data_IF_360419736351
#
_entry.id   IF_360419736351
#
_cell.length_a   1.000
_cell.length_b   1.000
_cell.length_c   1.000
_cell.angle_alpha   90.00
_cell.angle_beta   90.00
_cell.angle_gamma   90.00
#
_symmetry.space_group_name_H-M   'P 1'
#
loop_
_entity.id
_entity.type
_entity.pdbx_description
1 polymer ?
#
# COMPACT_ATOMS: atom_id res chain seq x y z
N UNK A 1 -43.33 61.27 25.02
CA UNK A 1 -42.97 59.62 24.50
C UNK A 1 -42.58 58.46 24.93
N UNK A 2 -43.12 57.99 26.42
CA UNK A 2 -42.57 56.77 27.31
C UNK A 2 -43.20 56.16 26.57
N UNK A 3 -44.79 55.85 26.09
CA UNK A 3 -45.83 55.05 26.03
C UNK A 3 -45.31 54.28 24.74
N UNK A 4 -45.00 55.20 23.79
CA UNK A 4 -44.61 54.41 22.67
C UNK A 4 -43.32 53.37 22.28
N UNK A 5 -42.59 53.32 23.70
CA UNK A 5 -40.88 53.05 23.92
C UNK A 5 -41.54 51.29 24.40
N UNK A 6 -42.68 51.55 25.49
CA UNK A 6 -43.14 50.69 26.58
C UNK A 6 -44.29 49.88 25.69
N UNK A 7 -45.09 50.05 24.87
CA UNK A 7 -45.41 48.95 23.76
C UNK A 7 -44.65 48.59 22.69
N UNK A 8 -43.50 49.13 22.20
CA UNK A 8 -42.86 48.50 21.32
C UNK A 8 -41.49 47.36 22.31
N UNK A 9 -41.62 47.72 23.37
CA UNK A 9 -40.77 46.45 23.90
C UNK A 9 -41.11 45.12 24.59
N UNK A 10 -43.19 45.86 24.94
CA UNK A 10 -43.77 44.89 25.11
C UNK A 10 -43.98 43.92 23.84
N UNK A 11 -44.62 44.36 22.76
CA UNK A 11 -44.48 43.49 21.24
C UNK A 11 -42.89 42.86 20.75
N UNK A 12 -41.84 43.20 21.21
CA UNK A 12 -40.57 42.44 20.37
C UNK A 12 -40.65 41.77 21.42
N UNK A 13 -40.67 41.46 22.94
CA UNK A 13 -40.85 40.67 23.69
C UNK A 13 -42.04 39.39 23.63
N UNK A 14 -43.24 40.10 23.40
CA UNK A 14 -43.85 38.93 22.62
C UNK A 14 -43.84 37.90 21.57
N UNK A 15 -43.28 38.78 20.69
CA UNK A 15 -42.84 37.95 19.61
C UNK A 15 -41.30 37.17 19.03
N UNK A 16 -40.69 37.98 20.28
CA UNK A 16 -38.97 37.00 20.98
C UNK A 16 -39.30 35.62 21.68
N UNK A 17 -40.54 35.78 22.28
CA UNK A 17 -40.98 34.66 23.59
C UNK A 17 -40.65 33.40 22.50
N UNK A 18 -41.97 33.23 21.20
CA UNK A 18 -41.98 32.06 20.82
C UNK A 18 -40.67 31.66 20.04
N UNK A 19 -40.08 32.48 19.84
CA UNK A 19 -38.94 32.35 18.51
C UNK A 19 -37.72 31.69 19.54
N UNK A 20 -37.16 32.19 20.97
CA UNK A 20 -36.46 31.57 21.89
C UNK A 20 -37.36 29.72 22.10
N UNK A 21 -38.34 29.87 22.42
CA UNK A 21 -38.80 28.58 22.75
C UNK A 21 -38.56 27.79 21.87
N UNK A 22 -38.89 27.91 20.41
CA UNK A 22 -38.71 27.70 19.14
C UNK A 22 -37.09 26.55 19.09
N UNK A 23 -36.25 28.40 18.87
CA UNK A 23 -34.93 27.67 19.16
C UNK A 23 -34.05 26.60 20.25
N UNK A 24 -34.41 26.69 21.56
CA UNK A 24 -33.93 25.65 22.48
C UNK A 24 -34.75 24.40 22.46
N UNK A 25 -36.16 24.93 21.53
CA UNK A 25 -36.78 23.15 21.19
C UNK A 25 -36.02 22.48 20.08
N UNK A 26 -35.02 23.10 19.31
CA UNK A 26 -34.55 22.86 18.30
C UNK A 26 -32.99 22.62 18.66
N UNK A 27 -32.48 23.33 19.76
CA UNK A 27 -31.46 22.76 20.24
C UNK A 27 -31.16 21.46 21.33
N UNK A 28 -32.84 21.58 21.76
CA UNK A 28 -32.30 20.34 22.92
C UNK A 28 -32.99 18.86 21.40
N UNK A 29 -33.46 18.73 20.49
CA UNK A 29 -33.42 17.91 19.37
C UNK A 29 -32.27 17.55 19.04
N UNK A 30 -31.11 18.85 18.45
CA UNK A 30 -30.15 18.56 18.23
C UNK A 30 -28.83 18.21 19.09
N UNK A 31 -28.95 18.43 20.28
CA UNK A 31 -28.25 17.77 21.58
C UNK A 31 -27.94 16.73 21.51
N UNK A 32 -28.68 15.49 21.07
CA UNK A 32 -28.03 14.21 20.91
C UNK A 32 -27.16 14.17 20.05
N UNK A 33 -27.53 14.73 18.49
CA UNK A 33 -26.40 14.37 17.63
C UNK A 33 -25.21 15.00 17.65
N UNK A 34 -25.32 16.50 18.08
CA UNK A 34 -24.15 17.16 18.77
C UNK A 34 -23.30 16.83 19.49
N UNK A 35 -24.03 15.86 20.80
CA UNK A 35 -22.90 14.91 21.56
C UNK A 35 -22.01 13.72 21.31
N UNK A 36 -22.94 12.93 19.89
CA UNK A 36 -22.57 11.91 19.19
C UNK A 36 -21.10 12.72 18.25
N UNK A 37 -21.45 13.94 17.67
CA UNK A 37 -20.54 13.86 16.85
C UNK A 37 -19.41 14.30 17.43
N UNK A 38 -19.63 14.96 18.74
CA UNK A 38 -18.40 15.41 19.53
C UNK A 38 -17.40 14.17 20.49
N UNK A 39 -18.48 13.15 20.54
CA UNK A 39 -17.85 12.08 20.92
C UNK A 39 -16.90 11.03 19.58
N UNK A 40 -17.20 11.17 18.92
CA UNK A 40 -16.22 10.73 17.43
C UNK A 40 -15.84 12.10 17.16
N UNK A 41 -15.51 13.20 17.27
CA UNK A 41 -14.83 13.99 17.14
C UNK A 41 -13.44 14.33 18.23
N UNK A 42 -13.83 13.52 19.49
CA UNK A 42 -12.85 13.65 20.42
C UNK A 42 -11.78 12.98 19.87
N UNK A 43 -11.95 11.83 19.85
CA UNK A 43 -10.38 11.14 19.63
C UNK A 43 -9.50 11.67 19.19
N UNK A 44 -9.78 12.11 17.63
CA UNK A 44 -9.81 12.83 16.41
C UNK A 44 -9.05 14.20 17.08
N UNK A 45 -9.68 14.55 17.69
CA UNK A 45 -9.27 16.07 18.22
C UNK A 45 -7.90 15.71 19.42
N UNK A 46 -8.29 14.95 20.50
CA UNK A 46 -6.79 14.62 20.93
C UNK A 46 -5.91 14.25 20.10
N UNK A 47 -6.05 13.29 18.65
CA UNK A 47 -4.58 12.80 17.71
C UNK A 47 -4.26 14.18 17.50
N UNK A 48 -4.91 14.96 17.06
CA UNK A 48 -5.14 16.22 16.49
C UNK A 48 -3.86 17.20 17.39
N UNK A 49 -4.35 17.41 18.31
CA UNK A 49 -3.61 17.97 19.51
C UNK A 49 -2.70 17.33 19.95
N UNK A 50 -2.49 16.02 19.90
CA UNK A 50 -1.06 15.56 20.64
C UNK A 50 -0.22 15.61 19.04
N UNK A 51 -0.53 15.37 18.23
CA UNK A 51 0.20 15.48 16.97
C UNK A 51 0.77 16.87 16.78
N UNK A 52 -0.10 17.63 16.68
CA UNK A 52 0.29 19.05 16.59
C UNK A 52 1.33 20.06 18.28
N UNK A 53 1.16 18.88 19.13
CA UNK A 53 2.37 19.44 20.32
C UNK A 53 3.71 18.29 19.95
N UNK A 54 3.45 17.38 19.37
CA UNK A 54 4.45 16.83 19.01
C UNK A 54 5.38 17.53 17.72
N UNK A 55 4.45 18.38 16.84
CA UNK A 55 4.74 18.83 15.94
C UNK A 55 5.48 20.01 16.24
N UNK A 56 5.13 21.00 17.37
CA UNK A 56 5.84 21.72 18.23
C UNK A 56 6.17 22.00 19.27
N UNK A 57 7.08 20.78 19.61
CA UNK A 57 7.77 20.53 20.72
C UNK A 57 8.94 20.36 20.34
N UNK A 58 9.21 20.56 18.82
CA UNK A 58 10.69 20.97 18.92
C UNK A 58 11.17 22.39 18.52
N UNK A 59 10.10 23.20 18.03
CA UNK A 59 9.66 24.42 17.77
C UNK A 59 9.74 25.40 18.87
N UNK A 60 9.40 24.64 20.41
CA UNK A 60 9.39 25.70 21.54
C UNK A 60 10.92 25.65 21.98
N UNK A 61 11.58 24.57 21.85
CA UNK A 61 12.89 24.49 22.60
C UNK A 61 14.23 24.97 21.93
N UNK A 62 13.70 26.58 21.55
CA UNK A 62 15.17 27.14 20.94
C UNK A 62 15.61 26.15 19.70
N UNK A 63 15.39 25.38 19.44
CA UNK A 63 15.94 24.76 17.77
C UNK A 63 15.70 25.56 16.60
N UNK A 64 14.93 27.08 16.95
CA UNK A 64 14.79 27.11 15.60
C UNK A 64 16.51 27.92 14.48
N UNK A 65 17.15 28.42 15.43
CA UNK A 65 18.30 28.32 14.73
C UNK A 65 19.14 27.13 14.16
N UNK A 66 18.63 25.79 14.69
CA UNK A 66 19.16 24.80 14.29
C UNK A 66 18.02 24.03 13.66
N UNK A 67 16.89 24.57 12.89
CA UNK A 67 15.72 24.31 12.37
C UNK A 67 15.97 24.85 11.13
N UNK A 68 16.79 25.93 10.88
CA UNK A 68 16.79 26.53 9.34
C UNK A 68 17.95 25.41 8.95
N UNK A 69 19.11 25.45 9.81
CA UNK A 69 20.50 23.69 9.10
C UNK A 69 19.21 22.70 8.84
N UNK A 70 18.69 22.28 9.32
CA UNK A 70 17.81 20.84 8.90
C UNK A 70 16.95 21.29 8.20
N UNK A 71 16.25 22.06 8.01
CA UNK A 71 15.23 22.91 6.92
C UNK A 71 16.08 22.61 5.53
N UNK A 72 17.06 23.36 5.43
CA UNK A 72 18.15 23.06 4.28
C UNK A 72 18.73 21.92 3.78
N UNK A 73 19.02 21.15 5.24
CA UNK A 73 19.73 20.00 5.06
C UNK A 73 18.67 18.83 4.56
N UNK A 74 17.39 19.14 5.14
CA UNK A 74 16.25 18.20 4.41
C UNK A 74 15.78 18.40 3.22
N UNK A 75 15.93 19.92 3.03
CA UNK A 75 15.22 20.11 2.01
C UNK A 75 16.16 20.00 0.69
N UNK A 76 17.69 20.21 1.08
CA UNK A 76 18.59 19.41 -0.25
C UNK A 76 18.47 18.09 -0.31
N UNK A 77 18.42 17.20 0.54
CA UNK A 77 18.61 15.88 0.53
C UNK A 77 17.33 15.62 0.24
N UNK A 78 15.99 15.92 0.28
CA UNK A 78 14.87 15.39 -0.79
C UNK A 78 14.84 16.05 -1.89
N UNK A 79 15.42 17.30 -2.49
CA UNK A 79 16.20 17.63 -3.66
C UNK A 79 16.66 16.54 -4.43
N UNK A 80 17.85 16.07 -3.96
CA UNK A 80 18.81 15.56 -4.49
C UNK A 80 17.92 13.87 -4.59
N UNK A 81 17.54 13.29 -3.55
CA UNK A 81 16.97 12.06 -3.39
C UNK A 81 15.90 11.98 -4.94
N UNK A 82 15.06 13.42 -4.95
CA UNK A 82 13.79 13.44 -6.13
C UNK A 82 15.01 13.59 -7.43
N UNK A 83 15.65 14.02 -7.70
CA UNK A 83 16.55 14.16 -8.56
C UNK A 83 17.43 12.79 -9.30
N UNK A 84 17.72 12.24 -8.35
CA UNK A 84 18.76 10.98 -8.59
C UNK A 84 17.51 9.84 -8.61
N UNK A 85 16.30 10.11 -7.77
CA UNK A 85 15.61 8.59 -8.19
C UNK A 85 14.88 8.89 -9.55
N UNK A 86 14.72 10.31 -10.10
CA UNK A 86 13.92 10.97 -11.79
C UNK A 86 14.83 10.31 -12.52
N UNK A 87 16.05 10.85 -12.29
CA UNK A 87 17.63 9.98 -13.35
C UNK A 87 17.58 8.61 -13.61
N UNK A 88 17.67 8.42 -12.42
CA UNK A 88 17.04 6.37 -11.98
C UNK A 88 16.06 6.04 -12.45
N UNK A 89 15.09 6.13 -12.71
CA UNK A 89 13.52 5.92 -13.03
C UNK A 89 14.00 6.06 -14.52
N UNK A 90 13.74 7.09 -15.66
CA UNK A 90 14.34 7.62 -16.39
C UNK A 90 15.42 7.03 -17.09
N UNK A 91 16.93 6.47 -16.57
CA UNK A 91 17.80 5.13 -16.92
C UNK A 91 17.10 4.05 -17.07
N UNK A 92 16.43 3.27 -16.06
CA UNK A 92 15.65 2.25 -16.22
C UNK A 92 14.78 2.32 -17.01
N UNK A 93 13.97 3.10 -17.39
CA UNK A 93 12.76 2.97 -18.51
C UNK A 93 13.23 3.36 -19.83
N UNK A 94 14.41 4.18 -19.90
CA UNK A 94 14.93 4.22 -20.88
C UNK A 94 15.58 3.16 -21.46
N UNK A 95 16.51 2.44 -20.43
CA UNK A 95 17.17 0.79 -20.82
C UNK A 95 16.47 0.08 -21.11
N UNK A 96 14.91 -0.33 -20.49
CA UNK A 96 14.00 -1.09 -21.06
C UNK A 96 13.27 -0.83 -21.74
N UNK A 97 13.25 0.21 -22.33
CA UNK A 97 12.44 0.99 -23.71
C UNK A 97 13.61 0.38 -25.14
N UNK A 98 14.82 0.98 -24.73
CA UNK A 98 16.10 0.54 -25.59
C UNK A 98 16.20 -1.20 -25.39
N UNK A 99 16.23 -2.01 -24.87
CA UNK A 99 16.81 -3.47 -24.68
C UNK A 99 15.06 -3.81 -24.81
N UNK A 100 14.07 -3.14 -25.05
CA UNK A 100 13.18 -4.26 -25.69
C UNK A 100 12.48 -4.62 -24.53
N UNK A 101 12.56 -4.51 -23.29
CA UNK A 101 12.06 -5.50 -22.41
C UNK A 101 10.66 -4.99 -21.54
N UNK A 102 9.88 -4.25 -22.71
CA UNK A 102 8.66 -3.43 -22.45
C UNK A 102 7.49 -5.05 -23.03
N UNK A 103 7.51 -6.33 -23.09
CA UNK A 103 6.75 -7.12 -22.17
C UNK A 103 6.01 -6.78 -20.59
N UNK A 104 5.62 -6.23 -20.84
CA UNK A 104 4.57 -5.99 -19.40
C UNK A 104 4.88 -7.60 -18.70
N UNK A 105 4.82 -8.19 -17.46
CA UNK A 105 4.35 -9.10 -16.85
C UNK A 105 2.90 -8.53 -17.07
N UNK A 106 1.85 -9.25 -17.52
CA UNK A 106 0.24 -9.19 -17.61
C UNK A 106 0.30 -9.08 -15.69
N UNK A 107 -0.26 -7.83 -15.55
CA UNK A 107 -1.15 -7.81 -14.19
C UNK A 107 -1.87 -8.70 -13.63
N UNK A 108 -2.76 -9.37 -14.38
CA UNK A 108 -3.33 -10.67 -14.21
C UNK A 108 -2.80 -12.04 -14.46
N UNK A 109 -1.59 -11.96 -14.25
CA UNK A 109 -0.93 -13.47 -14.87
C UNK A 109 -0.09 -14.43 -13.71
N UNK A 110 -0.07 -13.38 -12.83
CA UNK A 110 1.63 -13.87 -11.54
C UNK A 110 0.84 -14.09 -10.19
N UNK A 111 -0.36 -14.11 -10.23
CA UNK A 111 -1.15 -15.24 -8.65
C UNK A 111 -1.18 -16.67 -8.66
N UNK A 112 -1.03 -17.25 -10.02
CA UNK A 112 -0.31 -18.56 -9.66
C UNK A 112 0.45 -18.79 -10.04
N UNK A 113 1.36 -19.61 -8.35
CA UNK A 113 2.53 -20.19 -8.34
C UNK A 113 2.37 -20.92 -8.99
N UNK A 114 3.61 -21.25 -9.65
CA UNK A 114 3.96 -22.44 -10.47
C UNK A 114 3.70 -23.66 -10.44
N UNK A 115 2.92 -24.50 -10.01
CA UNK A 115 2.33 -25.80 -8.87
C UNK A 115 2.83 -26.93 -9.65
N UNK A 116 3.53 -27.99 -9.42
CA UNK A 116 3.47 -28.97 -9.82
C UNK A 116 2.61 -29.78 -10.09
N UNK A 117 1.37 -29.57 -10.02
CA UNK A 117 0.13 -30.26 -11.04
C UNK A 117 0.25 -29.91 -12.54
N UNK A 118 0.86 -28.91 -12.46
CA UNK A 118 1.07 -28.40 -14.36
C UNK A 118 1.41 -29.28 -14.62
N UNK A 119 3.01 -29.15 -14.33
CA UNK A 119 4.46 -29.80 -14.88
C UNK A 119 3.10 -31.75 -14.99
N UNK A 120 2.90 -32.30 -13.97
CA UNK A 120 2.54 -33.72 -14.04
C UNK A 120 0.89 -33.82 -15.06
N UNK A 121 0.20 -32.78 -15.48
CA UNK A 121 -0.44 -32.73 -16.10
C UNK A 121 0.02 -32.44 -17.41
N UNK A 122 1.29 -31.39 -18.21
CA UNK A 122 1.57 -31.65 -19.31
C UNK A 122 2.53 -33.44 -19.49
N UNK A 123 3.25 -33.60 -18.74
CA UNK A 123 3.58 -34.83 -18.55
C UNK A 123 3.02 -36.38 -18.82
N UNK A 124 1.51 -35.63 -18.85
CA UNK A 124 0.27 -36.85 -19.30
C UNK A 124 -0.04 -36.64 -20.47
N UNK A 125 -0.19 -35.66 -20.28
CA UNK A 125 -0.34 -35.45 -22.24
C UNK A 125 0.77 -35.36 -23.35
N UNK A 126 2.10 -35.61 -23.19
CA UNK A 126 2.97 -35.80 -24.02
C UNK A 126 2.81 -37.13 -24.02
N UNK A 127 2.87 -37.76 -22.82
CA UNK A 127 3.04 -39.86 -22.58
C UNK A 127 1.00 -40.35 -23.99
N UNK A 128 0.14 -39.12 -23.82
CA UNK A 128 -1.03 -39.76 -24.36
C UNK A 128 -0.94 -39.54 -25.66
N UNK A 129 -0.01 -38.13 -26.45
CA UNK A 129 -0.05 -37.82 -27.65
C UNK A 129 1.30 -39.20 -28.25
N UNK A 130 2.33 -39.43 -27.14
CA UNK A 130 3.37 -40.58 -27.55
C UNK A 130 2.50 -41.97 -27.97
N UNK A 131 1.53 -42.22 -27.09
CA UNK A 131 0.42 -43.62 -27.19
C UNK A 131 -0.21 -43.39 -28.67
N UNK A 132 -0.51 -42.40 -28.81
CA UNK A 132 -1.25 -42.45 -30.10
C UNK A 132 -0.43 -42.11 -31.53
N UNK A 133 0.41 -41.69 -31.56
CA UNK A 133 1.63 -42.19 -32.83
C UNK A 133 2.21 -43.07 -32.83
N UNK A 134 1.84 -44.20 -31.86
CA UNK A 134 2.51 -45.79 -32.14
C UNK A 134 1.53 -46.65 -32.25
N UNK A 135 0.57 -45.84 -32.52
CA UNK A 135 -1.09 -46.81 -33.63
C UNK A 135 -0.80 -46.76 -34.62
N UNK A 136 -0.04 -46.13 -35.81
CA UNK A 136 0.33 -46.43 -36.90
C UNK A 136 1.88 -47.51 -37.38
N UNK A 137 1.58 -48.57 -38.13
CA UNK A 137 2.58 -49.58 -38.49
C UNK A 137 2.62 -49.14 -39.57
N UNK A 138 3.88 -47.93 -39.52
CA UNK A 138 4.42 -47.91 -41.50
C UNK A 138 5.38 -47.20 -41.29
N UNK A 139 7.17 -47.07 -40.81
CA UNK A 139 7.97 -47.29 -40.93
C UNK A 139 9.06 -47.25 -40.05
N UNK A 140 10.38 -48.43 -40.45
CA UNK A 140 11.52 -48.67 -39.65
C UNK A 140 12.24 -47.55 -39.91
N UNK A 141 13.07 -47.09 -38.73
CA UNK A 141 14.69 -46.95 -38.21
C UNK A 141 15.06 -45.55 -39.17
N UNK A 142 15.65 -45.06 -37.46
CA UNK A 142 16.63 -44.53 -37.18
C UNK A 142 17.14 -44.49 -36.07
N UNK A 143 18.60 -44.64 -35.82
CA UNK A 143 19.00 -45.12 -34.49
C UNK A 143 19.47 -44.39 -33.37
N UNK A 144 19.46 -44.97 -32.25
CA UNK A 144 20.19 -43.77 -31.17
C UNK A 144 21.26 -43.81 -31.06
N UNK A 145 21.80 -43.32 -30.46
CA UNK A 145 22.43 -43.92 -28.85
C UNK A 145 22.30 -43.02 -27.79
N UNK A 146 22.15 -44.36 -26.91
CA UNK A 146 21.77 -43.93 -25.42
C UNK A 146 23.55 -44.06 -24.71
N UNK A 147 23.63 -42.73 -24.36
CA UNK A 147 25.54 -42.86 -23.77
C UNK A 147 24.74 -42.82 -22.26
N UNK A 148 25.35 -44.29 -21.55
CA UNK A 148 25.17 -44.56 -20.63
C UNK A 148 26.55 -44.03 -19.42
N UNK A 149 26.60 -43.08 -18.94
CA UNK A 149 28.15 -42.79 -18.17
C UNK A 149 27.64 -41.82 -16.89
N UNK A 150 27.68 -41.84 -16.24
CA UNK A 150 28.66 -43.12 -15.07
C UNK A 150 28.14 -43.04 -13.23
N UNK A 151 27.71 -44.06 -13.06
CA UNK A 151 27.82 -44.10 -11.46
C UNK A 151 29.12 -44.32 -10.72
N UNK A 152 30.08 -44.06 -11.25
CA UNK A 152 31.52 -44.19 -10.59
C UNK A 152 32.41 -43.29 -10.31
N UNK A 153 31.58 -42.09 -10.04
CA UNK A 153 32.15 -40.52 -9.85
C UNK A 153 31.19 -40.31 -8.56
N UNK A 154 31.80 -40.60 -7.42
CA UNK A 154 31.77 -40.06 -6.27
C UNK A 154 32.23 -40.78 -5.57
N UNK A 155 33.24 -40.93 -4.97
CA UNK A 155 34.34 -42.08 -4.16
C UNK A 155 33.72 -41.25 -2.54
N UNK A 156 33.75 -42.09 -1.71
CA UNK A 156 33.43 -42.21 -0.25
C UNK A 156 35.17 -41.63 0.04
N UNK A 157 34.68 -40.07 0.89
CA UNK A 157 35.87 -39.93 2.08
C UNK A 157 35.31 -39.83 3.12
N UNK A 158 35.77 -41.04 3.88
CA UNK A 158 35.82 -41.29 5.31
C UNK A 158 35.82 -40.22 6.47
N UNK A 159 35.12 -40.84 7.81
CA UNK A 159 35.23 -40.41 9.01
C UNK A 159 35.50 -38.88 9.64
N UNK A 160 33.82 -38.48 9.73
CA UNK A 160 33.88 -37.15 10.56
C UNK A 160 34.69 -37.88 12.20
N UNK A 161 36.07 -37.30 13.05
CA UNK A 161 36.18 -37.15 13.46
C UNK A 161 35.06 -36.83 15.39
N UNK A 162 35.18 -38.35 15.86
CA UNK A 162 34.71 -38.68 16.87
C UNK A 162 35.51 -38.48 17.98
N UNK A 163 34.77 -37.38 19.08
CA UNK A 163 34.99 -37.28 20.28
C UNK A 163 36.22 -36.99 21.23
N UNK A 164 35.99 -34.97 21.84
CA UNK A 164 36.43 -34.82 22.54
C UNK A 164 34.78 -34.62 23.06
#
# INVERSE_FOLDING_TARGET
MPDALATASIALYALCWPFLKLARGLAVLLSPFWALARFLLLPVTYLATALFTLLSLPFSLNLLDRVETIYAFLGIAGLIGCITGALLYFFFDFLSSTLGINDPPDTDAHANGRTVSAHRAARRKRKAEAVNFRANPAMPSAASPQRRRGLLAQTIIEEEDSDL
#
